data_IF_958125971690
#
_entry.id   IF_958125971690
#
_cell.length_a   1.000
_cell.length_b   1.000
_cell.length_c   1.000
_cell.angle_alpha   90.00
_cell.angle_beta   90.00
_cell.angle_gamma   90.00
#
_symmetry.space_group_name_H-M   'P 1'
#
loop_
_entity.id
_entity.type
_entity.pdbx_description
1 polymer ?
#
# COMPACT_ATOMS: atom_id res chain seq x y z
N UNK A 1 13.41 21.01 7.49
CA UNK A 1 12.52 19.82 6.46
C UNK A 1 11.74 19.17 7.60
N UNK A 2 10.45 19.57 7.77
CA UNK A 2 9.84 18.43 7.94
C UNK A 2 9.53 17.43 7.43
N UNK A 3 9.28 16.10 7.40
CA UNK A 3 9.64 15.01 6.73
C UNK A 3 8.25 14.42 6.48
N UNK A 4 7.19 14.74 5.58
CA UNK A 4 5.39 13.87 5.71
C UNK A 4 5.97 12.63 5.77
N UNK A 5 7.38 11.73 5.52
CA UNK A 5 7.28 10.20 6.21
C UNK A 5 6.63 9.78 7.45
N UNK A 6 6.17 8.64 7.57
CA UNK A 6 5.87 8.17 8.97
C UNK A 6 5.65 7.06 9.35
N UNK A 7 5.86 6.05 10.63
CA UNK A 7 5.30 4.82 10.77
C UNK A 7 3.74 4.91 10.93
N UNK A 8 2.76 3.77 10.89
CA UNK A 8 1.46 3.67 11.23
C UNK A 8 1.70 2.32 12.05
N UNK A 9 1.22 2.80 13.50
CA UNK A 9 0.97 1.50 14.16
C UNK A 9 -0.51 1.19 13.58
N UNK A 10 -0.20 -0.22 13.23
CA UNK A 10 -1.27 -0.46 12.85
C UNK A 10 -2.17 -1.91 12.93
N UNK A 11 -3.67 -1.62 12.84
CA UNK A 11 -4.22 -3.33 13.23
C UNK A 11 -5.03 -3.47 11.93
N UNK A 12 -4.60 -4.98 11.60
CA UNK A 12 -4.97 -5.60 10.33
C UNK A 12 -6.13 -6.71 11.02
N UNK A 13 -7.61 -6.57 9.87
CA UNK A 13 -8.40 -7.00 11.02
C UNK A 13 -8.84 -8.08 9.32
N UNK A 14 -9.12 -9.07 9.23
CA UNK A 14 -9.50 -9.84 8.86
C UNK A 14 -10.93 -10.83 9.07
N UNK A 15 -11.99 -10.64 8.44
CA UNK A 15 -13.52 -10.87 8.28
C UNK A 15 -14.14 -11.71 7.52
N UNK A 16 -13.69 -13.27 6.78
CA UNK A 16 -14.08 -13.58 6.56
C UNK A 16 -16.22 -14.71 7.04
N UNK A 17 -16.94 -14.62 6.14
CA UNK A 17 -18.38 -15.65 6.59
C UNK A 17 -18.48 -16.41 5.57
N UNK A 18 -17.93 -16.60 4.41
CA UNK A 18 -17.99 -17.84 3.55
C UNK A 18 -16.66 -18.16 3.10
N UNK A 19 -16.41 -19.57 3.02
CA UNK A 19 -18.03 -20.83 3.32
C UNK A 19 -17.56 -21.44 5.07
N UNK A 20 -16.32 -20.94 5.45
CA UNK A 20 -16.29 -20.96 6.66
C UNK A 20 -16.34 -19.28 7.71
N UNK A 21 -16.72 -19.16 8.58
CA UNK A 21 -16.76 -17.92 9.36
C UNK A 21 -15.55 -17.92 9.90
N UNK A 22 -14.56 -17.00 9.45
CA UNK A 22 -12.95 -16.84 10.41
C UNK A 22 -12.56 -15.38 10.48
N UNK A 23 -12.40 -15.12 11.90
CA UNK A 23 -12.16 -13.81 11.95
C UNK A 23 -10.67 -13.38 12.72
N UNK A 24 -9.56 -12.84 12.59
CA UNK A 24 -8.60 -12.66 13.31
C UNK A 24 -8.23 -10.75 13.04
N UNK A 25 -7.19 -10.58 13.96
CA UNK A 25 -6.95 -9.73 14.03
C UNK A 25 -5.48 -9.29 14.64
N UNK A 26 -4.19 -8.90 13.77
CA UNK A 26 -3.33 -8.49 14.26
C UNK A 26 -2.43 -7.54 13.93
N UNK A 27 -1.96 -6.84 15.09
CA UNK A 27 -0.86 -5.69 14.84
C UNK A 27 0.68 -5.78 14.21
N UNK A 28 0.85 -4.63 13.33
CA UNK A 28 1.64 -4.86 12.95
C UNK A 28 1.91 -3.11 12.58
N UNK A 29 3.57 -2.88 12.11
CA UNK A 29 3.49 -1.38 11.49
C UNK A 29 3.23 -1.17 9.79
N UNK A 30 3.02 -0.30 9.69
CA UNK A 30 3.58 -0.04 7.82
C UNK A 30 4.28 1.77 7.57
N UNK A 31 5.22 1.52 6.84
CA UNK A 31 5.67 2.91 6.53
C UNK A 31 4.82 3.23 5.27
N UNK A 32 4.64 4.20 5.73
CA UNK A 32 3.91 5.53 4.82
C UNK A 32 5.48 6.40 4.59
N UNK A 33 6.11 6.22 3.24
CA UNK A 33 6.75 7.38 2.33
C UNK A 33 6.47 8.43 1.60
N UNK A 34 6.59 9.38 1.37
CA UNK A 34 6.88 10.25 0.41
C UNK A 34 8.18 9.57 -0.67
N UNK A 35 8.23 8.91 -1.58
CA UNK A 35 9.05 8.26 -2.50
C UNK A 35 10.22 9.60 -2.64
N UNK A 36 10.04 10.99 -2.37
CA UNK A 36 11.33 11.52 -2.70
C UNK A 36 11.95 12.23 -1.87
N UNK A 37 11.50 11.85 -0.22
CA UNK A 37 12.14 11.41 0.68
C UNK A 37 13.06 10.23 0.90
N UNK A 38 12.48 9.37 0.93
CA UNK A 38 13.41 7.95 0.93
C UNK A 38 14.82 8.14 0.76
N UNK A 39 15.92 9.04 -0.09
CA UNK A 39 16.79 9.09 0.20
C UNK A 39 17.46 9.74 1.27
N UNK A 40 16.80 11.07 1.38
CA UNK A 40 17.19 11.55 3.16
C UNK A 40 16.54 11.36 4.02
N UNK A 41 15.60 9.93 3.96
CA UNK A 41 15.30 9.12 5.63
C UNK A 41 16.34 7.97 5.42
N UNK A 42 16.96 7.45 4.58
CA UNK A 42 18.29 6.13 5.10
C UNK A 42 19.54 7.21 5.09
N UNK A 43 19.37 8.09 5.11
CA UNK A 43 21.12 9.48 5.72
C UNK A 43 20.64 9.27 6.82
N UNK A 44 19.33 9.51 7.44
CA UNK A 44 18.84 9.86 9.07
C UNK A 44 18.95 8.51 10.15
N UNK A 45 18.32 8.10 9.32
CA UNK A 45 18.07 6.41 9.67
C UNK A 45 19.02 5.45 9.67
N UNK A 46 19.38 5.10 10.76
CA UNK A 46 20.55 3.95 11.10
C UNK A 46 20.19 2.55 10.65
N UNK A 47 18.74 2.88 10.66
CA UNK A 47 17.99 0.83 10.47
C UNK A 47 17.50 0.72 9.13
N UNK A 48 17.22 1.84 8.37
CA UNK A 48 16.96 1.71 6.74
C UNK A 48 17.72 2.10 5.83
N UNK A 49 17.50 0.88 4.70
CA UNK A 49 18.36 0.47 3.72
C UNK A 49 17.37 1.17 2.12
N UNK A 50 17.78 1.88 1.49
CA UNK A 50 17.47 1.53 0.35
C UNK A 50 18.11 1.25 -0.74
N UNK A 51 17.86 -0.08 -1.67
CA UNK A 51 18.33 -1.17 -2.32
C UNK A 51 19.44 -1.47 -1.78
N UNK A 52 19.40 -2.17 -0.60
CA UNK A 52 20.59 -2.63 -0.05
C UNK A 52 19.86 -2.92 1.39
N UNK A 53 20.51 -4.02 1.81
CA UNK A 53 20.82 -4.51 2.78
C UNK A 53 20.82 -3.89 4.56
N UNK A 54 19.62 -3.87 5.43
CA UNK A 54 19.93 -3.24 6.48
C UNK A 54 18.44 -3.98 7.40
N UNK A 55 17.97 -3.70 8.74
CA UNK A 55 17.48 -4.01 9.36
C UNK A 55 15.85 -4.05 8.68
N UNK A 56 15.67 -2.69 8.50
CA UNK A 56 14.37 -2.48 7.31
C UNK A 56 14.80 -2.24 6.01
N UNK A 57 14.54 -2.91 5.01
CA UNK A 57 14.84 -2.45 3.60
C UNK A 57 13.66 -1.93 2.58
N UNK A 58 13.88 -1.20 1.97
CA UNK A 58 12.91 -0.85 0.94
C UNK A 58 13.65 -1.03 -0.30
N UNK A 59 13.11 -1.76 -1.25
CA UNK A 59 13.45 -2.18 -2.83
C UNK A 59 12.74 -1.56 -3.80
N UNK A 60 13.32 -1.31 -4.48
CA UNK A 60 12.58 -0.94 -5.66
C UNK A 60 11.66 -1.55 -6.51
N UNK A 61 12.49 -3.13 -6.23
CA UNK A 61 12.14 -4.48 -7.27
C UNK A 61 11.29 -4.62 -7.01
N UNK A 62 10.83 -4.41 -5.61
CA UNK A 62 9.23 -5.32 -4.35
C UNK A 62 8.00 -4.73 -4.76
N UNK A 63 8.75 -3.53 -5.75
CA UNK A 63 7.44 -2.82 -6.58
C UNK A 63 6.83 -2.61 -7.85
N UNK A 64 5.49 -2.67 -7.73
CA UNK A 64 4.92 -2.60 -9.41
C UNK A 64 5.59 -3.82 -10.64
N UNK A 65 6.62 -3.93 -11.29
CA UNK A 65 7.12 -4.24 -12.32
C UNK A 65 8.29 -4.29 -11.65
N UNK A 66 8.74 -5.78 -11.76
CA UNK A 66 10.03 -6.19 -11.14
C UNK A 66 11.24 -5.50 -12.40
N UNK A 67 11.58 -4.45 -11.72
CA UNK A 67 13.05 -3.80 -12.58
C UNK A 67 13.32 -2.68 -12.03
N UNK A 68 14.80 -2.07 -12.70
CA UNK A 68 15.49 -1.52 -11.92
C UNK A 68 15.38 -0.01 -11.68
N UNK A 69 14.11 0.23 -11.80
CA UNK A 69 13.59 2.03 -12.11
C UNK A 69 13.07 2.17 -10.89
N UNK A 70 13.26 3.25 -10.46
CA UNK A 70 12.70 3.78 -9.08
C UNK A 70 11.25 3.58 -9.04
N UNK A 71 10.54 3.27 -7.74
CA UNK A 71 9.27 2.86 -7.75
C UNK A 71 8.26 4.06 -7.99
N UNK A 72 8.73 5.49 -8.11
CA UNK A 72 8.18 6.77 -8.06
C UNK A 72 7.88 6.47 -9.70
N UNK A 73 9.15 6.13 -10.53
CA UNK A 73 8.92 6.44 -12.14
C UNK A 73 8.06 5.06 -12.32
N UNK A 74 8.25 4.16 -11.65
CA UNK A 74 6.96 2.82 -12.26
C UNK A 74 5.25 3.54 -11.90
N UNK A 75 5.20 3.85 -10.55
CA UNK A 75 3.77 4.61 -10.54
C UNK A 75 3.45 5.73 -11.64
N UNK A 76 4.31 6.54 -11.65
CA UNK A 76 3.57 7.78 -12.35
C UNK A 76 3.51 6.81 -14.20
N UNK A 77 4.63 5.95 -14.88
CA UNK A 77 4.58 5.40 -15.91
C UNK A 77 3.01 4.16 -16.13
N UNK A 78 2.67 4.16 -14.93
CA UNK A 78 1.89 3.02 -14.60
C UNK A 78 0.23 3.94 -14.75
N UNK A 79 0.15 5.38 -14.08
CA UNK A 79 -0.70 5.97 -13.95
C UNK A 79 -1.20 6.50 -15.24
N UNK A 80 -0.20 6.88 -15.99
CA UNK A 80 -0.13 7.44 -17.62
C UNK A 80 -0.35 6.61 -18.63
N UNK A 81 -0.08 4.88 -18.36
CA UNK A 81 -0.58 4.13 -19.52
C UNK A 81 -1.97 3.81 -18.90
N UNK A 82 -3.07 3.97 -17.92
CA UNK A 82 -3.85 3.89 -17.75
C UNK A 82 -5.01 5.38 -17.75
N UNK A 83 -4.68 5.96 -18.65
CA UNK A 83 -5.29 7.58 -18.80
C UNK A 83 -5.31 8.63 -17.78
N UNK A 84 -4.74 8.30 -16.22
CA UNK A 84 -4.06 9.77 -15.67
C UNK A 84 -3.33 10.39 -16.17
N UNK A 85 -3.47 11.51 -16.44
CA UNK A 85 -2.52 12.76 -17.05
C UNK A 85 -1.39 12.96 -15.36
N UNK A 86 -0.49 12.75 -15.60
CA UNK A 86 0.79 13.01 -14.39
C UNK A 86 2.01 13.41 -14.74
N UNK A 87 2.85 14.49 -14.08
CA UNK A 87 3.64 15.15 -14.51
C UNK A 87 4.72 14.60 -13.77
N UNK A 88 5.77 14.59 -13.88
CA UNK A 88 7.31 13.48 -13.35
C UNK A 88 7.30 14.69 -11.64
N UNK A 89 6.89 15.57 -11.49
CA UNK A 89 7.11 16.26 -10.28
C UNK A 89 5.89 15.89 -9.26
N UNK A 90 5.06 14.89 -9.77
CA UNK A 90 3.78 14.70 -9.15
C UNK A 90 4.19 13.55 -7.73
N UNK A 91 4.03 13.80 -6.40
CA UNK A 91 4.48 13.30 -4.89
C UNK A 91 3.80 12.05 -5.39
N UNK A 92 4.39 10.84 -4.70
CA UNK A 92 3.82 9.44 -4.35
C UNK A 92 4.25 9.16 -2.54
N UNK A 93 3.18 9.09 -1.97
CA UNK A 93 3.05 8.35 -0.99
C UNK A 93 3.09 7.37 -0.74
N UNK A 94 3.63 6.15 -0.33
CA UNK A 94 3.83 4.98 -0.72
C UNK A 94 3.38 4.39 1.32
N UNK A 95 2.69 3.52 1.33
CA UNK A 95 1.93 2.85 2.23
C UNK A 95 2.50 0.74 1.96
N UNK A 96 3.70 0.43 3.10
CA UNK A 96 3.68 -0.60 2.61
C UNK A 96 4.44 -1.47 4.02
N UNK A 97 4.86 -2.96 3.73
CA UNK A 97 5.79 -3.61 4.73
C UNK A 97 7.23 -3.29 4.43
N UNK A 98 8.14 -2.56 4.43
CA UNK A 98 9.61 -3.12 4.35
C UNK A 98 9.73 -4.61 4.26
N UNK A 99 11.36 -4.58 3.69
CA UNK A 99 12.01 -6.09 4.11
C UNK A 99 12.10 -6.05 5.42
N UNK A 100 12.09 -6.91 6.28
CA UNK A 100 13.02 -7.15 7.64
C UNK A 100 13.90 -8.25 7.45
N UNK A 101 15.29 -7.49 7.59
CA UNK A 101 15.97 -8.52 7.48
C UNK A 101 16.43 -9.44 6.25
N UNK A 102 16.11 -8.42 5.61
CA UNK A 102 15.80 -9.15 3.89
C UNK A 102 14.75 -9.91 3.50
N UNK A 103 13.80 -10.16 4.50
CA UNK A 103 12.89 -10.94 3.85
C UNK A 103 11.55 -10.31 3.86
N UNK A 104 11.07 -10.34 2.56
CA UNK A 104 9.97 -9.70 2.20
C UNK A 104 8.50 -10.61 2.43
N UNK A 105 7.57 -10.11 3.35
CA UNK A 105 6.23 -10.15 3.04
C UNK A 105 5.49 -9.17 3.24
N UNK A 106 4.94 -8.91 1.85
CA UNK A 106 4.38 -7.64 1.58
C UNK A 106 3.10 -7.90 0.67
N UNK A 107 1.52 -8.15 1.72
CA UNK A 107 0.41 -8.97 0.46
C UNK A 107 -0.06 -7.61 0.33
N UNK A 108 0.13 -6.77 0.11
CA UNK A 108 -0.30 -5.16 -0.03
C UNK A 108 0.59 -4.03 0.11
N UNK A 109 0.38 -3.12 -0.97
CA UNK A 109 0.89 -1.90 -1.33
C UNK A 109 0.24 -0.99 -1.60
N UNK A 110 -0.24 0.42 -0.92
CA UNK A 110 -0.96 1.52 -1.63
C UNK A 110 -0.36 2.60 -1.42
N UNK A 111 -0.54 3.37 -3.08
CA UNK A 111 0.27 3.88 -3.71
C UNK A 111 -1.20 5.19 -3.61
N UNK A 112 -0.84 6.57 -3.27
CA UNK A 112 -1.68 7.77 -3.09
C UNK A 112 -0.58 9.30 -4.44
N UNK A 113 -1.00 9.61 -4.86
CA UNK A 113 -0.61 10.26 -5.99
C UNK A 113 -1.10 11.84 -5.72
N UNK A 114 -0.10 12.97 -5.98
CA UNK A 114 -0.70 13.65 -5.42
C UNK A 114 0.03 14.76 -6.70
N UNK A 115 -0.84 15.98 -6.85
CA UNK A 115 -0.50 17.10 -7.83
C UNK A 115 0.39 17.95 -7.18
N UNK A 116 0.87 19.18 -7.71
CA UNK A 116 1.91 19.98 -7.24
C UNK A 116 1.37 20.75 -6.15
N UNK A 117 -0.29 21.05 -6.14
CA UNK A 117 -0.74 21.65 -5.23
C UNK A 117 -1.36 20.54 -3.76
N UNK A 118 -0.43 19.44 -3.82
CA UNK A 118 -0.84 18.29 -2.80
C UNK A 118 -2.15 18.19 -2.85
N UNK A 119 -2.52 18.12 -3.99
CA UNK A 119 -4.43 17.60 -4.23
C UNK A 119 -3.97 16.19 -4.35
N UNK A 120 -5.29 15.44 -3.97
CA UNK A 120 -4.72 14.11 -4.46
C UNK A 120 -5.65 13.76 -5.96
N UNK A 121 -4.64 12.90 -6.78
CA UNK A 121 -5.21 12.73 -7.73
C UNK A 121 -5.66 11.04 -8.14
N UNK A 122 -4.93 10.06 -7.45
CA UNK A 122 -5.61 8.95 -7.17
C UNK A 122 -5.09 8.02 -6.63
N UNK A 123 -5.07 6.44 -6.16
CA UNK A 123 -4.55 6.22 -5.12
C UNK A 123 -4.08 4.61 -6.37
N UNK A 124 -3.40 3.86 -5.77
CA UNK A 124 -2.98 2.32 -6.55
C UNK A 124 -2.90 1.30 -5.33
N UNK A 125 -3.84 0.48 -5.64
CA UNK A 125 -4.15 -1.45 -4.78
C UNK A 125 -3.10 -2.04 -5.41
N UNK A 126 -1.92 -2.56 -4.77
CA UNK A 126 -1.22 -3.16 -5.28
C UNK A 126 -0.94 -4.65 -4.68
N UNK A 127 -1.95 -5.96 -5.21
CA UNK A 127 -2.18 -6.90 -4.07
C UNK A 127 -1.21 -7.89 -4.74
N UNK A 128 -0.83 -8.03 -3.89
CA UNK A 128 -0.05 -9.62 -3.79
C UNK A 128 -0.33 -10.81 -3.39
N UNK A 129 0.00 -11.86 -4.24
CA UNK A 129 -0.43 -13.26 -4.05
C UNK A 129 0.55 -14.36 -2.75
N UNK A 130 0.48 -15.55 -2.83
CA UNK A 130 1.45 -16.54 -2.19
C UNK A 130 2.32 -16.60 -3.33
N UNK A 131 2.24 -16.68 -4.57
CA UNK A 131 2.95 -17.14 -5.91
C UNK A 131 4.14 -15.66 -5.56
N UNK A 132 4.21 -14.72 -4.75
CA UNK A 132 4.76 -13.71 -5.87
C UNK A 132 4.55 -12.61 -6.79
N UNK A 133 2.76 -13.19 -7.50
CA UNK A 133 2.41 -12.19 -8.38
C UNK A 133 1.88 -11.09 -7.82
N UNK A 134 1.92 -9.78 -8.21
CA UNK A 134 1.15 -8.50 -7.81
C UNK A 134 0.31 -8.31 -8.69
N UNK A 135 -0.70 -7.89 -8.70
CA UNK A 135 -1.92 -6.77 -9.41
C UNK A 135 -2.24 -5.23 -8.49
N UNK A 136 -1.47 -4.03 -9.83
CA UNK A 136 -2.19 -3.25 -9.37
C UNK A 136 -3.59 -3.12 -9.87
N UNK A 137 -4.00 -2.33 -8.94
CA UNK A 137 -5.82 -1.34 -8.66
C UNK A 137 -5.67 0.08 -8.55
N UNK A 138 -6.17 0.49 -10.31
CA UNK A 138 -5.94 2.09 -10.41
C UNK A 138 -7.42 2.56 -9.44
N UNK A 139 -7.59 3.67 -8.55
CA UNK A 139 -8.40 3.74 -7.89
C UNK A 139 -8.61 5.86 -8.50
N UNK A 140 -9.27 6.37 -9.59
CA UNK A 140 -9.46 7.48 -10.09
C UNK A 140 -10.66 8.53 -9.14
N UNK A 141 -11.58 7.28 -8.79
CA UNK A 141 -13.08 8.09 -8.09
C UNK A 141 -12.16 8.47 -6.64
N UNK A 142 -12.81 9.36 -6.22
CA UNK A 142 -12.61 10.30 -4.87
C UNK A 142 -14.02 10.20 -4.33
N UNK A 143 -13.97 10.43 -3.31
CA UNK A 143 -15.45 10.68 -2.33
C UNK A 143 -15.14 11.33 -0.93
N UNK A 144 -15.30 12.31 -1.04
CA UNK A 144 -14.87 12.92 -0.04
C UNK A 144 -12.67 12.94 0.50
N UNK A 145 -12.55 12.21 1.22
CA UNK A 145 -10.95 11.68 1.73
C UNK A 145 -10.88 10.06 1.35
N UNK A 146 -11.54 9.85 0.43
CA UNK A 146 -11.33 7.94 0.28
C UNK A 146 -11.11 8.02 -1.15
N UNK A 147 -10.53 7.24 -1.87
CA UNK A 147 -10.83 6.59 -3.42
C UNK A 147 -11.23 5.84 -2.82
N UNK A 148 -12.27 5.37 -4.23
CA UNK A 148 -13.24 3.74 -3.83
C UNK A 148 -13.42 3.50 -5.44
N UNK A 149 -13.28 1.83 -5.35
CA UNK A 149 -13.34 1.10 -6.90
C UNK A 149 -14.17 -0.13 -6.12
N UNK A 150 -15.19 -0.43 -7.04
CA UNK A 150 -15.48 -1.92 -7.48
C UNK A 150 -15.23 -2.33 -8.55
N UNK A 151 -14.35 -3.53 -8.92
CA UNK A 151 -13.96 -4.14 -9.30
C UNK A 151 -14.39 -5.77 -9.49
N UNK A 152 -13.91 -6.41 -10.69
CA UNK A 152 -13.67 -8.17 -10.89
C UNK A 152 -12.48 -8.10 -10.54
N UNK A 153 -12.59 -9.03 -9.63
CA UNK A 153 -10.53 -9.20 -8.58
C UNK A 153 -10.15 -10.41 -9.75
N UNK A 154 -10.17 -10.75 -10.68
CA UNK A 154 -9.59 -11.90 -11.73
C UNK A 154 -8.05 -12.04 -12.02
N UNK A 155 -7.93 -12.19 -10.31
CA UNK A 155 -6.52 -12.32 -9.51
C UNK A 155 -6.30 -13.23 -8.29
N UNK A 156 -5.88 -14.64 -8.62
CA UNK A 156 -5.79 -15.78 -7.32
C UNK A 156 -4.88 -15.11 -6.33
N UNK A 157 -5.62 -14.81 -5.14
CA UNK A 157 -4.56 -14.31 -3.78
C UNK A 157 -4.10 -15.55 -3.14
N UNK A 158 -5.40 -16.42 -2.90
CA UNK A 158 -5.25 -17.16 -2.23
C UNK A 158 -5.97 -19.07 -2.06
N UNK A 159 -5.74 -20.11 -1.30
CA UNK A 159 -6.44 -21.26 -1.75
C UNK A 159 -7.79 -20.58 -1.57
N UNK A 160 -8.28 -20.09 -0.57
CA UNK A 160 -9.58 -19.74 0.29
C UNK A 160 -10.62 -18.73 -0.41
N UNK A 161 -10.01 -17.99 -1.83
CA UNK A 161 -10.76 -16.72 -2.39
C UNK A 161 -10.78 -17.31 -3.90
N UNK A 162 -11.76 -17.03 -4.13
CA UNK A 162 -12.50 -17.52 -6.12
C UNK A 162 -12.00 -16.60 -6.76
N UNK A 163 -11.82 -16.21 -7.96
CA UNK A 163 -11.33 -15.94 -9.17
C UNK A 163 -12.74 -15.38 -9.57
N UNK A 164 -13.88 -15.33 -9.31
CA UNK A 164 -15.42 -14.85 -9.48
C UNK A 164 -15.99 -13.60 -8.51
N UNK A 165 -15.40 -13.27 -8.02
CA UNK A 165 -14.92 -12.27 -7.12
C UNK A 165 -14.83 -10.57 -7.10
N UNK A 166 -15.95 -9.43 -6.40
CA UNK A 166 -15.57 -8.47 -6.84
C UNK A 166 -14.57 -8.09 -5.69
N UNK A 167 -13.63 -7.10 -5.77
CA UNK A 167 -13.05 -6.28 -4.70
C UNK A 167 -14.15 -5.10 -4.57
N UNK A 168 -13.97 -4.36 -3.70
CA UNK A 168 -14.36 -3.20 -3.28
C UNK A 168 -13.65 -2.54 -1.95
N UNK A 169 -12.72 -1.73 -2.86
CA UNK A 169 -11.36 -0.49 -2.31
C UNK A 169 -11.88 0.56 -1.77
N UNK A 170 -11.65 1.01 -0.68
CA UNK A 170 -11.73 2.29 0.04
C UNK A 170 -10.88 2.37 0.82
N UNK A 171 -10.21 3.21 0.31
CA UNK A 171 -8.91 3.60 0.72
C UNK A 171 -8.41 5.34 1.18
N UNK A 172 -8.82 6.08 2.49
CA UNK A 172 -8.48 6.77 3.06
C UNK A 172 -7.49 7.50 2.49
N UNK A 173 -7.52 8.65 2.29
CA UNK A 173 -6.37 9.30 2.07
C UNK A 173 -5.18 9.17 3.48
N UNK A 174 -3.72 9.06 3.42
CA UNK A 174 -3.26 8.80 4.46
C UNK A 174 -3.24 9.90 5.37
N UNK A 175 -3.44 10.30 6.41
CA UNK A 175 -3.24 11.61 7.36
C UNK A 175 -2.60 10.80 8.82
N UNK A 176 -3.16 11.78 10.52
CA UNK A 176 -2.62 10.82 11.26
C UNK A 176 -3.57 9.75 11.37
N UNK A 177 -4.24 9.32 10.91
CA UNK A 177 -4.80 8.19 10.80
C UNK A 177 -5.09 7.14 9.70
N UNK A 178 -4.54 6.08 9.57
CA UNK A 178 -4.42 5.25 8.13
C UNK A 178 -5.82 4.65 8.13
N UNK A 179 -6.57 4.53 7.23
CA UNK A 179 -8.31 3.80 7.34
C UNK A 179 -8.32 3.28 5.85
N UNK A 180 -7.89 2.00 5.63
CA UNK A 180 -8.07 1.27 4.20
C UNK A 180 -8.99 0.30 4.91
N UNK A 181 -10.28 0.12 3.64
CA UNK A 181 -11.24 -1.24 3.74
C UNK A 181 -11.10 -1.98 2.25
N UNK A 182 -10.60 -3.24 2.33
CA UNK A 182 -10.84 -4.03 1.16
C UNK A 182 -12.08 -5.24 1.29
N UNK A 183 -12.87 -5.53 0.71
CA UNK A 183 -14.01 -6.23 0.62
C UNK A 183 -14.23 -7.13 -0.35
N UNK A 184 -14.20 -8.15 -0.43
CA UNK A 184 -14.84 -9.34 -1.29
C UNK A 184 -16.18 -9.54 -1.58
N UNK A 185 -16.54 -9.24 -2.74
CA UNK A 185 -18.28 -9.91 -2.61
C UNK A 185 -18.32 -11.16 -3.62
N UNK A 186 -19.42 -12.06 -3.56
CA UNK A 186 -19.89 -12.72 -4.28
C UNK A 186 -21.16 -12.19 -5.13
N UNK A 187 -21.43 -11.40 -5.87
CA UNK A 187 -22.55 -10.93 -6.87
C UNK A 187 -23.08 -9.82 -5.31
N UNK A 188 -23.39 -9.79 -4.65
CA UNK A 188 -24.31 -8.78 -3.46
C UNK A 188 -23.65 -9.44 -2.43
N UNK A 189 -23.26 -10.43 -2.14
CA UNK A 189 -22.99 -10.74 -0.80
C UNK A 189 -21.20 -10.55 -0.57
N UNK A 190 -21.48 -9.52 0.58
CA UNK A 190 -20.14 -9.45 1.28
C UNK A 190 -19.52 -10.80 1.88
N UNK A 191 -18.36 -11.85 1.33
CA UNK A 191 -18.04 -12.79 1.97
C UNK A 191 -16.54 -12.60 2.42
N UNK A 192 -16.03 -11.28 2.61
CA UNK A 192 -14.56 -11.23 3.17
C UNK A 192 -14.43 -9.51 3.34
N UNK A 193 -14.43 -9.09 4.79
CA UNK A 193 -14.20 -7.99 5.30
C UNK A 193 -12.34 -7.85 5.80
N UNK A 194 -11.66 -6.71 4.84
CA UNK A 194 -10.02 -6.82 5.11
C UNK A 194 -10.12 -5.18 5.59
N UNK A 195 -9.05 -4.60 6.94
CA UNK A 195 -9.38 -3.70 7.33
C UNK A 195 -7.79 -3.13 7.59
N UNK A 196 -7.74 -2.12 7.56
CA UNK A 196 -6.29 -1.58 8.20
C UNK A 196 -6.56 -0.34 8.62
N UNK A 197 -6.55 -0.07 9.89
CA UNK A 197 -6.38 1.09 10.86
C UNK A 197 -4.71 0.97 11.56
N UNK A 198 -4.92 2.46 11.46
CA UNK A 198 -3.69 2.59 12.48
C UNK A 198 -3.11 4.43 12.65
N UNK A 199 -2.69 4.70 13.92
CA UNK A 199 -2.14 5.59 14.33
C UNK A 199 -0.77 6.11 13.38
N UNK A 200 -0.27 7.55 13.27
CA UNK A 200 0.99 7.82 12.54
C UNK A 200 1.67 8.05 13.84
N UNK A 201 3.14 7.49 13.74
CA UNK A 201 4.22 7.93 14.58
C UNK A 201 5.57 8.30 13.61
N UNK A 202 5.95 9.10 14.58
CA UNK A 202 7.37 9.91 13.68
C UNK A 202 8.30 8.41 13.21
N UNK A 203 9.02 8.81 11.84
CA UNK A 203 10.09 8.00 11.80
C UNK A 203 11.17 8.61 12.22
N UNK A 204 11.43 7.69 13.47
CA UNK A 204 12.88 7.69 13.83
C UNK A 204 13.71 6.74 14.16
N UNK A 205 14.73 5.97 14.25
CA UNK A 205 15.83 5.12 14.89
C UNK A 205 15.10 4.44 15.98
N UNK A 206 14.69 5.16 16.83
CA UNK A 206 13.98 5.08 17.95
C UNK A 206 12.82 3.87 18.12
N UNK A 207 11.91 4.08 17.11
CA UNK A 207 10.73 3.77 16.36
C UNK A 207 10.86 2.31 15.88
N UNK A 208 12.43 2.33 14.97
CA UNK A 208 12.88 0.89 14.34
C UNK A 208 13.25 0.04 15.46
N UNK A 209 13.33 0.05 16.72
CA UNK A 209 14.18 -0.31 17.22
C UNK A 209 12.81 -1.17 18.39
N UNK A 210 11.55 -1.94 17.63
CA UNK A 210 10.41 -2.18 18.35
C UNK A 210 11.00 -3.69 18.70
#
# INVERSE_FOLDING_TARGET
MELTSRIYECRVMHHRTSPKEHRFVHRIFMFCIDLDELNPLCKHLSFLGHNRFNLYSFYDIDHLQKNDRSTKDKVLDYIRENGVKAEDHFKVQLVTLPRIMGYVFNPVSFYFVYNNERQPVCAIAEVGNTYHEMKPYLLTVQQGERFRLRVPKHFYVSPFSRLDLDFDFSLAIPGDQLNIHINEYEGKNRILTSSVTGSAQSFTNRKLIW
#
